data_IF_202431195490
#
_entry.id   IF_202431195490
#
_cell.length_a   1.000
_cell.length_b   1.000
_cell.length_c   1.000
_cell.angle_alpha   90.00
_cell.angle_beta   90.00
_cell.angle_gamma   90.00
#
_symmetry.space_group_name_H-M   'P 1'
#
loop_
_entity.id
_entity.type
_entity.pdbx_description
1 polymer ?
#
# COMPACT_ATOMS: atom_id res chain seq x y z
N UNK A 1 -13.86 5.11 10.13
CA UNK A 1 -12.73 6.62 9.61
C UNK A 1 -12.93 6.52 7.85
N UNK A 2 -12.90 6.06 7.10
CA UNK A 2 -13.49 7.06 5.76
C UNK A 2 -14.29 7.50 5.31
N UNK A 3 -15.83 7.10 5.72
CA UNK A 3 -16.96 7.66 5.77
C UNK A 3 -17.15 8.85 6.60
N UNK A 4 -15.88 8.38 7.97
CA UNK A 4 -16.43 10.27 8.50
C UNK A 4 -15.41 11.19 8.04
N UNK A 5 -14.43 10.54 7.30
CA UNK A 5 -13.63 12.05 6.66
C UNK A 5 -13.90 12.43 5.55
N UNK A 6 -14.48 11.78 4.78
CA UNK A 6 -15.35 12.00 3.46
C UNK A 6 -16.57 13.39 3.81
N UNK A 7 -17.62 12.64 5.10
CA UNK A 7 -18.57 13.26 5.83
C UNK A 7 -17.95 14.89 6.30
N UNK A 8 -16.70 14.86 6.66
CA UNK A 8 -15.92 15.98 7.42
C UNK A 8 -15.58 16.93 6.18
N UNK A 9 -14.70 16.75 5.74
CA UNK A 9 -14.09 17.13 4.65
C UNK A 9 -15.09 17.74 3.38
N UNK A 10 -14.90 19.00 2.65
CA UNK A 10 -15.59 19.21 1.46
C UNK A 10 -15.37 18.31 -0.06
N UNK A 11 -16.42 18.25 -0.77
CA UNK A 11 -16.57 17.68 -2.04
C UNK A 11 -15.15 17.82 -2.43
N UNK A 12 -14.92 18.81 -2.61
CA UNK A 12 -13.65 19.47 -3.68
C UNK A 12 -12.26 18.34 -3.11
N UNK A 13 -12.07 18.04 -1.62
CA UNK A 13 -10.97 17.60 -1.13
C UNK A 13 -10.59 15.93 -1.77
N UNK A 14 -9.57 15.67 -2.29
CA UNK A 14 -9.55 14.20 -2.76
C UNK A 14 -8.47 13.69 -1.57
N UNK A 15 -8.87 12.47 -1.59
CA UNK A 15 -8.53 11.36 -0.32
C UNK A 15 -7.90 10.43 -1.12
N UNK A 16 -6.89 10.25 -1.13
CA UNK A 16 -6.13 8.99 -1.27
C UNK A 16 -5.92 8.06 -0.23
N UNK A 17 -5.98 6.72 -0.83
CA UNK A 17 -5.87 5.72 0.05
C UNK A 17 -4.86 4.45 -0.78
N UNK A 18 -3.71 4.37 0.18
CA UNK A 18 -2.90 3.04 -0.56
C UNK A 18 -3.83 1.70 -0.05
N UNK A 19 -3.94 0.98 -0.57
CA UNK A 19 -2.89 -0.82 -0.62
C UNK A 19 -2.30 -1.07 0.47
N UNK A 20 -2.62 -2.55 0.46
CA UNK A 20 -1.33 -3.20 1.10
C UNK A 20 -0.29 -3.32 0.18
N UNK A 21 0.74 -3.46 0.39
CA UNK A 21 1.56 -3.38 -0.97
C UNK A 21 2.31 -5.12 -1.03
N UNK A 22 3.04 -5.53 -1.22
CA UNK A 22 3.21 -7.20 -1.82
C UNK A 22 4.20 -7.25 -0.69
N UNK A 23 4.01 -7.48 0.39
CA UNK A 23 4.60 -7.77 1.34
C UNK A 23 5.43 -9.61 1.66
N UNK A 24 4.63 -9.87 0.59
CA UNK A 24 5.22 -11.47 0.12
C UNK A 24 6.58 -11.40 -0.43
N UNK A 25 7.08 -10.35 -0.66
CA UNK A 25 8.54 -10.08 -1.11
C UNK A 25 9.52 -9.46 -0.15
N UNK A 26 8.79 -9.55 0.94
CA UNK A 26 9.92 -9.01 2.31
C UNK A 26 10.32 -10.42 3.06
N UNK A 27 11.33 -10.28 3.04
CA UNK A 27 12.27 -11.74 3.46
C UNK A 27 12.15 -11.50 4.94
N UNK A 28 11.62 -11.05 5.59
CA UNK A 28 11.35 -11.10 7.17
C UNK A 28 10.40 -11.83 7.30
N UNK A 29 9.48 -11.32 6.49
CA UNK A 29 8.67 -12.60 6.78
C UNK A 29 7.91 -14.11 7.00
N UNK A 30 9.28 -14.13 5.70
CA UNK A 30 9.88 -15.88 5.25
C UNK A 30 10.41 -16.12 6.33
N UNK A 31 11.43 -14.90 6.69
CA UNK A 31 12.35 -15.53 8.46
C UNK A 31 11.52 -16.00 9.42
N UNK A 32 10.36 -15.33 9.92
CA UNK A 32 9.60 -15.84 10.79
C UNK A 32 8.24 -16.89 10.64
N UNK A 33 9.34 -17.63 9.50
CA UNK A 33 8.02 -18.65 9.09
C UNK A 33 6.70 -18.59 8.30
N UNK A 34 6.30 -17.42 7.95
CA UNK A 34 5.04 -16.65 7.62
C UNK A 34 4.76 -17.41 6.24
N UNK A 35 4.29 -18.50 5.48
CA UNK A 35 4.15 -19.19 4.47
C UNK A 35 3.86 -17.74 3.36
N UNK A 36 4.31 -17.59 2.35
CA UNK A 36 4.22 -16.97 1.22
C UNK A 36 3.04 -16.92 0.52
N UNK A 37 2.84 -18.11 0.35
CA UNK A 37 1.10 -18.31 -0.19
C UNK A 37 0.34 -17.74 1.12
N UNK A 38 -0.10 -17.94 2.05
CA UNK A 38 -0.73 -17.46 3.27
C UNK A 38 -1.01 -15.98 2.95
N UNK A 39 0.15 -15.15 3.18
CA UNK A 39 0.60 -13.69 3.03
C UNK A 39 -0.12 -13.15 2.37
N UNK A 40 0.27 -13.70 0.66
CA UNK A 40 -0.46 -13.34 -0.35
C UNK A 40 -1.81 -13.41 -0.50
N UNK A 41 -2.61 -14.33 -0.02
CA UNK A 41 -3.76 -14.62 0.03
C UNK A 41 -4.50 -13.55 1.31
N UNK A 42 -4.04 -12.92 1.95
CA UNK A 42 -4.50 -12.49 2.94
C UNK A 42 -4.41 -10.73 2.55
N UNK A 43 -3.53 -10.65 1.84
CA UNK A 43 -3.07 -9.19 1.64
C UNK A 43 -3.97 -9.10 0.00
N UNK A 44 -4.76 -9.79 -0.60
CA UNK A 44 -5.84 -9.94 -1.45
C UNK A 44 -6.70 -9.86 -1.06
N UNK A 45 -7.00 -10.53 -0.03
CA UNK A 45 -8.29 -10.46 0.59
C UNK A 45 -8.73 -8.98 0.85
N UNK A 46 -7.43 -8.25 1.76
CA UNK A 46 -7.79 -7.08 2.59
C UNK A 46 -7.73 -6.06 1.64
N UNK A 47 -6.59 -5.84 0.21
CA UNK A 47 -7.04 -5.39 -1.16
C UNK A 47 -8.18 -5.24 -1.57
N UNK A 48 -9.07 -6.41 -1.71
CA UNK A 48 -10.11 -6.50 -2.42
C UNK A 48 -11.07 -5.79 -1.58
N UNK A 49 -11.37 -6.06 -0.25
CA UNK A 49 -11.99 -4.96 0.87
C UNK A 49 -11.57 -3.41 0.90
N UNK A 50 -10.40 -3.05 0.68
CA UNK A 50 -9.60 -1.54 0.79
C UNK A 50 -10.79 -1.29 -0.54
N UNK A 51 -10.44 -1.50 -1.51
CA UNK A 51 -11.10 -1.02 -2.91
C UNK A 51 -12.48 -0.93 -3.25
N UNK A 52 -13.18 -1.66 -2.50
CA UNK A 52 -14.96 -1.61 -2.19
C UNK A 52 -14.99 -0.74 -1.50
N UNK A 53 -14.47 -0.17 -0.32
CA UNK A 53 -14.24 0.72 0.52
C UNK A 53 -14.16 2.09 -0.02
N UNK A 54 -12.88 2.00 -0.72
CA UNK A 54 -12.49 3.25 -1.26
C UNK A 54 -13.33 3.96 -2.54
N UNK A 55 -14.16 2.96 -3.15
CA UNK A 55 -15.09 3.34 -4.17
C UNK A 55 -16.39 3.85 -3.62
N UNK A 56 -16.55 3.03 -2.89
CA UNK A 56 -18.05 3.53 -1.72
C UNK A 56 -17.73 4.89 -1.03
N UNK A 57 -16.80 5.51 -0.86
CA UNK A 57 -16.59 6.24 -0.23
C UNK A 57 -16.02 7.46 -1.34
N UNK A 58 -16.20 7.15 -2.31
CA UNK A 58 -15.60 7.77 -3.75
C UNK A 58 -14.45 8.76 -3.47
N UNK A 59 -13.28 8.11 -3.02
CA UNK A 59 -12.26 8.36 -2.67
C UNK A 59 -10.87 7.59 -3.73
N UNK A 60 -9.73 8.09 -3.83
CA UNK A 60 -9.15 7.85 -5.09
C UNK A 60 -7.90 6.51 -4.55
N UNK A 61 -7.80 5.04 -4.79
CA UNK A 61 -7.07 4.20 -5.01
C UNK A 61 -5.76 4.45 -5.10
N UNK A 62 -4.82 4.41 -4.45
CA UNK A 62 -3.26 4.07 -5.04
C UNK A 62 -2.80 2.93 -4.78
N UNK A 63 -2.89 1.89 -5.99
CA UNK A 63 -2.61 0.81 -5.95
C UNK A 63 -0.91 0.36 -5.21
N UNK A 64 -0.71 0.52 -4.12
CA UNK A 64 0.83 -0.28 -3.77
C UNK A 64 0.85 -1.25 -4.10
N UNK A 65 0.24 -2.46 -4.22
CA UNK A 65 0.64 -3.67 -4.29
C UNK A 65 1.15 -4.11 -5.79
N UNK A 66 0.21 -3.25 -6.75
CA UNK A 66 0.80 -3.36 -8.55
C UNK A 66 2.26 -2.68 -8.43
N UNK A 67 2.51 -1.95 -8.02
CA UNK A 67 3.90 -0.66 -7.43
C UNK A 67 4.84 -1.42 -7.22
N UNK A 68 4.35 -2.41 -5.84
CA UNK A 68 5.85 -2.82 -4.73
C UNK A 68 6.35 -3.95 -5.39
N UNK A 69 5.87 -4.59 -6.58
CA UNK A 69 6.78 -5.53 -7.07
C UNK A 69 8.18 -5.61 -7.51
N UNK A 70 8.16 -4.41 -7.56
CA UNK A 70 9.62 -3.67 -7.62
C UNK A 70 10.74 -3.78 -6.40
N UNK A 71 10.14 -4.20 -5.28
CA UNK A 71 10.46 -4.09 -4.09
C UNK A 71 11.86 -5.56 -4.46
N UNK A 72 11.21 -6.37 -4.99
CA UNK A 72 12.35 -7.71 -6.02
C UNK A 72 12.97 -7.54 -6.21
N UNK A 73 13.17 -6.28 -7.21
CA UNK A 73 14.33 -5.33 -7.76
C UNK A 73 15.30 -4.84 -7.19
N UNK A 74 14.41 -3.64 -5.74
CA UNK A 74 15.31 -2.63 -5.31
C UNK A 74 15.16 -3.14 -3.58
N UNK A 75 15.96 -4.43 -3.16
CA UNK A 75 15.66 -4.53 -2.15
C UNK A 75 16.27 -3.47 -1.24
N UNK A 76 17.13 -2.70 -1.44
CA UNK A 76 17.48 -1.14 -0.83
C UNK A 76 16.28 -0.56 -0.16
N UNK A 77 14.86 -0.49 -0.79
CA UNK A 77 13.96 -0.05 0.05
C UNK A 77 13.55 -0.62 1.02
N UNK A 78 13.95 -1.58 1.83
CA UNK A 78 13.33 -2.02 3.02
C UNK A 78 14.86 -1.69 4.00
N UNK A 79 13.94 -1.47 5.12
CA UNK A 79 14.90 -0.96 6.22
C UNK A 79 15.62 -2.05 7.13
N UNK A 80 16.87 -1.83 7.53
CA UNK A 80 17.81 -2.95 7.78
C UNK A 80 17.21 -3.85 8.77
N UNK A 81 15.92 -3.46 9.74
CA UNK A 81 15.26 -4.16 10.70
C UNK A 81 14.05 -5.05 9.76
N UNK A 82 13.98 -4.55 8.38
CA UNK A 82 13.40 -5.65 7.75
C UNK A 82 11.75 -5.29 7.72
N UNK A 83 11.37 -4.43 8.63
CA UNK A 83 9.67 -4.45 8.64
C UNK A 83 9.36 -2.99 7.91
N UNK A 84 9.99 -1.92 8.22
CA UNK A 84 9.95 -0.82 7.68
C UNK A 84 10.77 -0.25 5.94
N UNK A 85 10.18 0.37 5.92
CA UNK A 85 10.87 0.89 4.20
C UNK A 85 12.53 1.75 4.86
N UNK A 86 13.53 1.75 3.83
CA UNK A 86 14.45 2.75 4.05
C UNK A 86 14.08 4.20 3.35
N UNK A 87 14.85 5.57 3.68
CA UNK A 87 14.70 6.41 3.18
C UNK A 87 13.98 6.50 1.34
N UNK A 88 15.26 5.61 1.07
CA UNK A 88 14.79 5.53 -0.46
C UNK A 88 13.77 4.99 -0.94
N UNK A 89 13.21 3.69 0.24
CA UNK A 89 11.56 3.30 0.31
C UNK A 89 10.56 4.37 0.45
N UNK A 90 11.00 5.26 1.34
CA UNK A 90 9.63 6.22 1.54
C UNK A 90 9.94 7.33 0.50
N UNK A 91 10.89 7.53 -0.06
CA UNK A 91 11.35 8.35 -1.29
C UNK A 91 10.17 8.53 -2.46
N UNK A 92 10.27 6.60 -2.67
CA UNK A 92 9.70 6.11 -3.96
C UNK A 92 8.30 6.12 -3.38
N UNK A 93 7.79 5.62 -2.57
CA UNK A 93 6.03 5.77 -1.93
C UNK A 93 6.00 7.09 -1.90
N UNK A 94 6.68 8.10 -1.87
CA UNK A 94 5.73 9.59 -1.95
C UNK A 94 5.60 9.46 -3.43
N UNK A 95 6.77 9.63 -4.32
CA UNK A 95 6.19 9.50 -5.86
C UNK A 95 5.43 8.62 -6.13
N UNK A 96 4.86 7.37 -5.80
CA UNK A 96 3.65 6.35 -6.38
C UNK A 96 2.26 7.67 -5.61
N UNK A 97 2.29 8.28 -4.47
CA UNK A 97 1.11 8.80 -4.21
C UNK A 97 1.51 10.15 -5.23
N UNK A 98 2.46 11.01 -5.04
CA UNK A 98 2.19 12.37 -6.11
C UNK A 98 1.61 11.66 -7.43
N UNK A 99 1.95 10.50 -8.19
CA UNK A 99 2.32 10.25 -9.22
C UNK A 99 0.21 10.19 -9.44
N UNK A 100 -0.21 9.43 -8.47
CA UNK A 100 -1.69 9.37 -8.39
C UNK A 100 -2.26 10.10 -7.97
N UNK A 101 -1.77 11.41 -7.29
CA UNK A 101 -2.76 12.58 -7.19
C UNK A 101 -2.53 14.02 -8.20
N UNK A 102 -1.43 13.90 -9.46
CA UNK A 102 -1.46 14.33 -10.53
C UNK A 102 -2.24 14.14 -11.55
N UNK A 103 -3.22 12.88 -11.63
CA UNK A 103 -4.65 12.04 -11.87
C UNK A 103 -5.39 12.39 -11.85
#
# INVERSE_FOLDING_TARGET
MLSQLRNKLGNDTRILVGNIPDLSQVNTYTSLGIPKLLLTLQIKRWNDAIKQIVKKNQCDLVDLYSHWKELSEHPEYISFYGFYLSTHGYERLVQIFYQQYLK
#
